data_IF_359041286908
#
_entry.id   IF_359041286908
#
_cell.length_a   1.000
_cell.length_b   1.000
_cell.length_c   1.000
_cell.angle_alpha   90.00
_cell.angle_beta   90.00
_cell.angle_gamma   90.00
#
_symmetry.space_group_name_H-M   'P 1'
#
loop_
_entity.id
_entity.type
_entity.pdbx_description
1 polymer ?
#
# COMPACT_ATOMS: atom_id res chain seq x y z
N UNK A 1 18.03 -2.01 15.84
CA UNK A 1 17.46 -2.77 15.05
C UNK A 1 16.80 -1.47 14.36
N UNK A 2 17.01 -0.17 14.41
CA UNK A 2 16.26 0.80 13.61
C UNK A 2 16.71 0.96 12.52
N UNK A 3 18.31 1.04 11.66
CA UNK A 3 18.36 0.56 10.10
C UNK A 3 17.54 -0.01 9.79
N UNK A 4 17.74 -1.20 10.38
CA UNK A 4 16.93 -2.24 9.60
C UNK A 4 14.92 -1.88 9.60
N UNK A 5 14.86 -1.47 10.37
CA UNK A 5 13.28 -0.75 10.06
C UNK A 5 12.91 0.15 9.37
N UNK A 6 14.08 1.19 9.10
CA UNK A 6 13.91 2.06 8.25
C UNK A 6 14.05 1.14 6.53
N UNK A 7 15.31 0.47 6.50
CA UNK A 7 15.52 -0.16 5.44
C UNK A 7 14.73 -0.82 4.83
N UNK A 8 13.95 -1.75 5.40
CA UNK A 8 12.71 -2.44 5.29
C UNK A 8 11.59 -2.08 4.93
N UNK A 9 11.49 -0.75 5.68
CA UNK A 9 10.25 0.25 4.96
C UNK A 9 10.58 0.63 3.80
N UNK A 10 11.51 1.52 3.54
CA UNK A 10 11.67 2.00 2.39
C UNK A 10 12.13 0.82 1.71
N UNK A 11 12.11 -0.21 1.17
CA UNK A 11 12.08 -1.25 0.31
C UNK A 11 11.00 -1.72 0.15
N UNK A 12 9.98 -2.17 0.86
CA UNK A 12 8.40 -1.92 0.72
C UNK A 12 7.90 -1.16 0.27
N UNK A 13 8.06 0.37 0.27
CA UNK A 13 7.36 1.57 -0.22
C UNK A 13 8.04 1.37 -1.60
N UNK A 14 9.50 0.89 -1.98
CA UNK A 14 9.87 1.45 -3.22
C UNK A 14 9.59 0.59 -3.95
N UNK A 15 9.04 -1.02 -3.40
CA UNK A 15 8.43 -1.51 -4.59
C UNK A 15 7.14 -1.76 -4.57
N UNK A 16 6.60 -1.12 -3.97
CA UNK A 16 4.99 -0.65 -4.20
C UNK A 16 5.03 0.35 -5.08
N UNK A 17 5.97 1.08 -5.22
CA UNK A 17 6.37 2.23 -6.21
C UNK A 17 6.19 1.75 -7.97
N UNK A 18 7.52 0.72 -7.56
CA UNK A 18 7.68 0.30 -8.82
C UNK A 18 6.66 -0.98 -9.48
N UNK A 19 6.53 -1.47 -8.90
CA UNK A 19 5.61 -2.90 -9.43
C UNK A 19 3.88 -1.56 -9.43
N UNK A 20 3.44 -0.98 -8.71
CA UNK A 20 2.46 -0.24 -9.21
C UNK A 20 2.30 0.40 -10.33
N UNK A 21 3.19 1.48 -10.21
CA UNK A 21 3.84 2.57 -10.82
C UNK A 21 3.74 2.10 -12.41
N UNK A 22 4.57 0.72 -12.49
CA UNK A 22 5.39 0.15 -13.96
C UNK A 22 3.15 -0.53 -14.19
N UNK A 23 2.24 -0.89 -13.22
CA UNK A 23 0.97 -1.08 -14.21
C UNK A 23 -0.03 -0.11 -14.56
N UNK A 24 0.55 1.22 -13.63
CA UNK A 24 -0.19 2.30 -14.04
C UNK A 24 0.47 2.89 -15.19
N UNK A 25 1.92 3.07 -15.11
CA UNK A 25 2.04 3.49 -16.68
C UNK A 25 2.01 2.57 -17.72
N UNK A 26 2.27 1.20 -17.27
CA UNK A 26 0.73 0.16 -18.64
C UNK A 26 -0.06 0.57 -18.84
N UNK A 27 -1.00 0.35 -18.32
CA UNK A 27 -2.29 1.04 -18.92
C UNK A 27 -2.62 2.00 -19.22
N UNK A 28 -2.29 3.34 -18.67
CA UNK A 28 -2.49 4.65 -19.47
C UNK A 28 -1.94 4.85 -20.47
N UNK A 29 -0.73 4.56 -20.33
CA UNK A 29 0.87 5.20 -21.53
C UNK A 29 0.77 4.26 -22.64
N UNK A 30 1.82 3.19 -22.18
CA UNK A 30 1.75 2.17 -22.90
C UNK A 30 0.65 1.71 -23.86
N UNK A 31 0.11 0.72 -23.57
CA UNK A 31 -1.08 0.41 -23.77
C UNK A 31 -1.82 1.60 -24.68
N UNK A 32 -1.95 2.46 -24.53
CA UNK A 32 -2.62 3.90 -25.33
C UNK A 32 -1.91 3.39 -26.61
N UNK A 33 -0.52 4.46 -26.35
CA UNK A 33 0.33 4.49 -27.53
C UNK A 33 0.77 2.89 -27.85
N UNK A 34 0.71 1.78 -27.63
CA UNK A 34 1.10 0.81 -28.26
C UNK A 34 0.14 0.69 -29.80
N UNK A 35 -1.14 0.86 -29.48
CA UNK A 35 -2.27 0.92 -30.65
C UNK A 35 -2.01 1.50 -32.26
N UNK A 36 -1.27 2.11 -31.61
CA UNK A 36 -0.99 2.84 -33.27
C UNK A 36 0.37 2.18 -34.02
N UNK A 37 0.89 0.91 -33.43
CA UNK A 37 1.69 0.23 -34.22
C UNK A 37 1.29 -0.94 -34.65
N UNK A 38 1.78 -1.35 -35.90
CA UNK A 38 1.49 -2.69 -36.54
C UNK A 38 1.93 -3.57 -35.81
N UNK A 39 0.96 -4.95 -36.23
CA UNK A 39 0.54 -5.98 -35.25
C UNK A 39 1.77 -7.15 -35.03
N UNK A 40 2.89 -7.11 -36.09
CA UNK A 40 3.71 -7.41 -36.32
C UNK A 40 5.10 -7.14 -34.99
N UNK A 41 5.14 -5.89 -35.00
CA UNK A 41 5.69 -4.36 -33.84
C UNK A 41 5.12 -4.93 -32.33
N UNK A 42 4.02 -4.70 -32.40
CA UNK A 42 3.11 -4.83 -31.15
C UNK A 42 3.34 -6.20 -30.93
N UNK A 43 3.15 -7.11 -30.74
CA UNK A 43 3.45 -8.38 -30.71
C UNK A 43 4.71 -8.92 -30.60
N UNK A 44 5.45 -8.44 -30.88
CA UNK A 44 7.10 -8.09 -30.65
C UNK A 44 7.44 -7.32 -29.48
N UNK A 45 7.18 -6.29 -29.15
CA UNK A 45 7.29 -5.76 -28.07
C UNK A 45 6.13 -5.84 -26.52
N UNK A 46 5.01 -6.63 -26.88
CA UNK A 46 4.49 -7.26 -25.50
C UNK A 46 5.41 -8.23 -25.32
N UNK A 47 6.12 -9.26 -26.59
CA UNK A 47 6.72 -10.19 -25.78
C UNK A 47 7.92 -10.22 -25.18
N UNK A 48 8.78 -8.50 -25.40
CA UNK A 48 10.00 -8.09 -25.02
C UNK A 48 9.85 -7.66 -23.46
N UNK A 49 8.83 -6.82 -23.64
CA UNK A 49 8.08 -6.16 -22.27
C UNK A 49 7.95 -7.30 -21.04
N UNK A 50 7.12 -8.13 -21.67
CA UNK A 50 6.66 -9.43 -20.50
C UNK A 50 7.66 -9.93 -20.04
N UNK A 51 8.63 -10.79 -21.12
CA UNK A 51 9.50 -11.01 -21.23
C UNK A 51 10.76 -10.58 -19.47
N UNK A 52 10.78 -9.56 -19.40
CA UNK A 52 11.89 -8.57 -18.80
C UNK A 52 10.39 -7.97 -17.05
N UNK A 53 9.37 -7.70 -18.10
CA UNK A 53 8.36 -7.57 -16.34
C UNK A 53 8.26 -8.30 -15.82
N UNK A 54 8.38 -10.22 -16.14
CA UNK A 54 7.95 -11.05 -15.32
C UNK A 54 9.21 -10.66 -13.73
N UNK A 55 10.18 -10.60 -14.37
CA UNK A 55 11.02 -10.76 -13.20
C UNK A 55 10.66 -9.38 -11.79
N UNK A 56 10.74 -8.38 -12.39
CA UNK A 56 10.06 -7.41 -11.80
C UNK A 56 9.25 -8.11 -10.76
N UNK A 57 8.18 -8.71 -11.50
CA UNK A 57 7.11 -9.14 -10.92
C UNK A 57 7.24 -9.75 -9.65
N UNK A 58 7.55 -11.25 -9.54
CA UNK A 58 8.24 -12.19 -9.12
C UNK A 58 8.93 -11.81 -8.02
N UNK A 59 9.74 -11.24 -8.37
CA UNK A 59 11.15 -10.49 -7.30
C UNK A 59 10.42 -9.21 -6.25
N UNK A 60 9.61 -8.46 -7.03
CA UNK A 60 8.62 -7.97 -5.90
C UNK A 60 8.23 -8.29 -5.67
N UNK A 61 7.36 -8.98 -6.08
CA UNK A 61 6.07 -9.79 -4.69
C UNK A 61 6.91 -10.76 -4.08
N UNK A 62 7.98 -11.60 -4.08
CA UNK A 62 8.80 -11.98 -3.04
C UNK A 62 9.45 -10.54 -1.83
N UNK A 63 9.75 -9.41 -2.44
CA UNK A 63 10.35 -8.68 -1.51
C UNK A 63 9.03 -8.04 -1.06
N UNK A 64 7.84 -7.89 -1.27
CA UNK A 64 6.69 -7.29 -0.78
C UNK A 64 6.17 -7.93 0.36
N UNK A 65 6.51 -9.29 0.28
CA UNK A 65 5.95 -10.18 1.15
C UNK A 65 6.57 -10.07 2.40
N UNK A 66 8.23 -10.18 2.36
CA UNK A 66 9.03 -10.44 3.18
C UNK A 66 9.45 -8.73 4.16
N UNK A 67 9.47 -8.13 3.35
CA UNK A 67 9.09 -7.13 4.00
C UNK A 67 8.22 -6.62 4.44
N UNK A 68 6.74 -6.49 3.70
CA UNK A 68 5.75 -6.72 4.51
C UNK A 68 4.99 -7.22 6.13
N UNK A 69 5.93 -8.20 5.62
CA UNK A 69 5.43 -9.84 7.35
C UNK A 69 6.43 -8.79 8.13
N UNK A 70 7.59 -8.06 7.95
CA UNK A 70 8.38 -7.75 8.80
C UNK A 70 8.06 -6.43 9.04
N UNK A 71 7.25 -5.52 8.55
CA UNK A 71 7.10 -4.16 8.88
C UNK A 71 5.29 -4.07 9.52
N UNK A 72 4.62 -5.62 9.32
CA UNK A 72 3.63 -5.80 10.39
C UNK A 72 3.59 -6.39 11.86
N UNK A 73 4.27 -7.35 11.61
CA UNK A 73 5.03 -7.77 13.00
C UNK A 73 5.98 -7.09 13.77
N UNK A 74 6.57 -5.95 13.39
CA UNK A 74 6.95 -4.74 14.26
C UNK A 74 5.87 -3.91 14.57
N UNK A 75 5.20 -3.26 13.89
CA UNK A 75 3.89 -2.63 14.64
C UNK A 75 3.35 -3.32 15.14
N UNK A 76 2.97 -4.52 15.54
CA UNK A 76 1.60 -5.25 16.07
C UNK A 76 1.72 -4.83 17.75
N UNK A 77 2.59 -4.80 17.95
CA UNK A 77 2.46 -4.69 19.57
C UNK A 77 2.50 -3.20 19.95
N UNK A 78 2.17 -1.91 19.31
CA UNK A 78 1.91 -1.24 19.44
C UNK A 78 0.00 -0.79 19.18
N UNK A 79 -0.26 -1.55 18.64
CA UNK A 79 -1.69 -1.85 18.38
C UNK A 79 -3.01 -2.70 19.31
N UNK A 80 -1.81 -3.42 19.95
CA UNK A 80 -2.75 -4.14 20.85
C UNK A 80 -4.21 -3.22 21.58
N UNK A 81 -5.23 -4.11 20.98
CA UNK A 81 -6.75 -3.37 21.50
C UNK A 81 -6.82 -2.74 20.48
N UNK A 82 -6.47 -2.05 19.88
CA UNK A 82 -7.55 -1.57 18.19
C UNK A 82 -7.61 -2.31 17.35
N UNK A 83 -8.88 -2.42 17.71
CA UNK A 83 -10.04 -3.34 16.36
C UNK A 83 -9.70 -2.55 15.01
N UNK A 84 -10.36 -1.58 14.97
CA UNK A 84 -10.29 -0.87 13.62
C UNK A 84 -8.75 -0.83 12.92
N UNK A 85 -7.57 -1.04 13.58
CA UNK A 85 -6.47 -1.01 13.22
C UNK A 85 -6.92 -2.21 12.69
N UNK A 86 -6.94 -3.36 13.58
CA UNK A 86 -6.41 -4.70 12.68
C UNK A 86 -7.61 -5.25 11.23
N UNK A 87 -8.85 -4.39 11.92
CA UNK A 87 -9.48 -5.20 10.72
C UNK A 87 -8.68 -4.31 9.21
N UNK A 88 -8.54 -2.78 9.38
CA UNK A 88 -8.30 -2.53 7.89
C UNK A 88 -6.82 -2.69 7.71
N UNK A 89 -5.77 -3.14 8.63
CA UNK A 89 -4.79 -3.98 8.12
C UNK A 89 -4.95 -5.19 7.49
N UNK A 90 -6.24 -6.04 8.03
CA UNK A 90 -6.32 -7.17 7.59
C UNK A 90 -6.83 -7.19 6.36
N UNK A 91 -7.70 -6.27 6.02
CA UNK A 91 -8.13 -6.12 5.04
C UNK A 91 -7.12 -5.75 3.80
N UNK A 92 -6.58 -4.93 3.87
CA UNK A 92 -5.40 -4.20 2.99
C UNK A 92 -4.67 -5.53 2.66
N UNK A 93 -4.58 -6.61 3.81
CA UNK A 93 -3.45 -7.50 3.71
C UNK A 93 -4.37 -8.93 2.29
N UNK A 94 -5.41 -9.03 2.64
CA UNK A 94 -6.19 -10.16 1.49
C UNK A 94 -5.86 -9.11 0.37
N UNK A 95 -6.46 -8.03 -0.13
CA UNK A 95 -6.34 -7.24 -1.22
C UNK A 95 -4.90 -7.63 -1.78
N UNK A 96 -3.86 -7.18 -1.24
CA UNK A 96 -2.82 -6.93 -1.66
C UNK A 96 -2.09 -8.84 -1.65
N UNK A 97 -2.78 -9.66 -1.08
CA UNK A 97 -2.74 -11.23 -1.78
C UNK A 97 -3.52 -11.16 -2.90
N UNK A 98 -4.37 -10.79 -3.30
CA UNK A 98 -5.36 -10.35 -4.56
C UNK A 98 -4.23 -9.67 -5.89
N UNK A 99 -3.67 -8.08 -5.64
CA UNK A 99 -2.98 -8.53 -6.47
C UNK A 99 -1.87 -8.97 -6.90
N UNK A 100 -1.21 -9.78 -6.21
CA UNK A 100 -0.29 -10.21 -5.90
C UNK A 100 -0.46 -11.42 -6.93
N UNK A 101 -1.48 -12.13 -6.89
CA UNK A 101 -1.80 -13.20 -8.08
C UNK A 101 -2.38 -12.37 -9.06
N UNK A 102 -3.07 -11.84 -9.28
CA UNK A 102 -2.88 -11.02 -10.68
C UNK A 102 -1.79 -10.78 -11.21
N UNK A 103 -1.19 -9.97 -10.43
CA UNK A 103 0.10 -9.91 -11.04
C UNK A 103 0.93 -10.94 -11.73
N UNK A 104 0.94 -11.55 -10.88
CA UNK A 104 1.66 -13.21 -11.17
C UNK A 104 1.13 -13.36 -12.63
N UNK A 105 -0.55 -13.70 -12.17
CA UNK A 105 -1.50 -14.59 -13.11
C UNK A 105 -0.93 -13.67 -14.71
N UNK A 106 -1.01 -12.10 -15.29
CA UNK A 106 -0.56 -11.87 -16.26
C UNK A 106 0.59 -12.21 -17.09
N UNK A 107 1.66 -12.31 -15.86
CA UNK A 107 3.05 -12.31 -16.58
C UNK A 107 3.42 -14.27 -16.72
N UNK A 108 2.47 -14.97 -16.06
CA UNK A 108 2.75 -16.47 -16.26
C UNK A 108 2.59 -16.99 -17.37
N UNK A 109 2.20 -18.36 -17.55
CA UNK A 109 2.25 -19.14 -18.80
C UNK A 109 1.27 -20.00 -18.77
N UNK A 110 0.74 -20.31 -17.86
CA UNK A 110 -0.50 -21.35 -17.56
C UNK A 110 -1.41 -21.03 -18.45
N UNK A 111 -2.49 -21.87 -19.19
CA UNK A 111 -3.19 -21.60 -19.72
C UNK A 111 -4.42 -22.12 -19.31
N UNK A 112 -4.57 -22.42 -18.24
CA UNK A 112 -5.89 -21.77 -16.88
C UNK A 112 -6.18 -20.38 -16.75
N UNK A 113 -4.94 -19.73 -16.90
CA UNK A 113 -5.26 -18.26 -16.55
C UNK A 113 -5.21 -17.19 -17.74
N UNK A 114 -5.12 -17.60 -19.00
CA UNK A 114 -5.33 -17.54 -20.39
C UNK A 114 -6.45 -16.11 -20.40
N UNK A 115 -7.60 -16.24 -20.01
CA UNK A 115 -9.11 -15.29 -19.78
C UNK A 115 -8.46 -14.15 -19.17
N UNK A 116 -7.46 -13.89 -18.04
CA UNK A 116 -6.86 -13.09 -17.82
C UNK A 116 -6.03 -12.00 -18.43
N UNK A 117 -5.28 -13.02 -19.16
CA UNK A 117 -3.98 -12.48 -20.60
C UNK A 117 -4.71 -11.90 -21.46
N UNK A 118 -5.93 -12.32 -21.98
CA UNK A 118 -6.82 -11.86 -22.99
C UNK A 118 -7.14 -11.01 -22.86
N UNK A 119 -7.85 -10.75 -21.33
CA UNK A 119 -8.62 -9.29 -20.90
C UNK A 119 -7.77 -8.62 -20.14
N UNK A 120 -6.36 -8.12 -20.37
CA UNK A 120 -5.47 -7.39 -19.80
C UNK A 120 -5.70 -6.40 -19.45
N UNK A 121 -6.39 -5.34 -20.01
CA UNK A 121 -7.22 -3.96 -19.67
C UNK A 121 -7.79 -4.29 -18.56
N UNK A 122 -8.51 -5.08 -18.88
CA UNK A 122 -9.53 -5.04 -17.33
C UNK A 122 -9.02 -5.41 -16.17
N UNK A 123 -8.17 -6.38 -16.41
CA UNK A 123 -7.51 -7.12 -14.88
C UNK A 123 -6.48 -6.32 -14.42
N UNK A 124 -5.83 -5.26 -15.65
CA UNK A 124 -4.65 -4.27 -14.96
C UNK A 124 -5.36 -3.42 -14.55
N UNK A 125 -6.64 -3.05 -15.25
CA UNK A 125 -7.77 -1.60 -14.24
C UNK A 125 -7.91 -2.23 -12.66
N UNK A 126 -8.31 -3.19 -12.78
CA UNK A 126 -8.76 -3.95 -11.48
C UNK A 126 -7.62 -4.11 -10.29
N UNK A 127 -6.73 -4.55 -10.69
CA UNK A 127 -5.51 -4.62 -9.86
C UNK A 127 -4.77 -3.13 -9.67
N UNK A 128 -5.11 -1.92 -10.58
CA UNK A 128 -4.70 -0.72 -10.28
C UNK A 128 -5.83 -0.17 -9.21
N UNK A 129 -6.69 -0.44 -9.39
CA UNK A 129 -8.05 0.00 -8.41
C UNK A 129 -7.74 -0.64 -7.01
N UNK A 130 -7.68 -1.64 -7.29
CA UNK A 130 -7.04 -2.67 -5.57
C UNK A 130 -5.86 -2.07 -4.88
N UNK A 131 -4.93 -1.64 -5.97
CA UNK A 131 -3.68 -1.00 -5.36
C UNK A 131 -3.64 0.27 -4.36
N UNK A 132 -4.82 1.13 -5.01
CA UNK A 132 -5.06 2.31 -4.88
C UNK A 132 -6.04 2.42 -3.20
N UNK A 133 -6.88 1.45 -3.14
CA UNK A 133 -7.84 1.21 -1.79
C UNK A 133 -6.43 0.57 -1.10
N UNK A 134 -5.62 0.23 -1.48
CA UNK A 134 -4.42 -0.22 -0.68
C UNK A 134 -4.01 0.55 -0.11
N UNK A 135 -3.50 1.35 -0.99
CA UNK A 135 -2.53 2.67 -0.50
C UNK A 135 -3.31 3.90 0.13
N UNK A 136 -4.71 3.82 0.36
CA UNK A 136 -5.13 4.72 0.83
C UNK A 136 -5.74 4.35 1.83
N UNK A 137 -6.27 3.18 2.27
CA UNK A 137 -5.65 2.35 3.96
C UNK A 137 -4.46 2.56 4.53
N UNK A 138 -3.53 3.04 4.12
CA UNK A 138 -2.27 2.91 4.26
C UNK A 138 -2.15 3.90 4.66
N UNK A 139 -2.47 5.01 4.16
CA UNK A 139 -2.37 6.39 4.11
C UNK A 139 -3.19 6.86 5.34
N UNK A 140 -4.76 6.37 5.57
CA UNK A 140 -5.18 6.86 6.37
C UNK A 140 -4.94 5.90 8.39
N UNK A 141 -4.54 4.86 8.18
CA UNK A 141 -4.28 4.03 9.44
C UNK A 141 -2.87 4.85 9.66
N UNK A 142 -1.81 5.65 8.85
CA UNK A 142 -0.84 5.89 9.45
C UNK A 142 -1.62 7.68 10.30
N UNK A 143 -2.33 8.78 9.31
CA UNK A 143 -2.82 9.95 9.96
C UNK A 143 -3.65 9.55 11.51
N UNK A 144 -4.71 8.31 11.24
CA UNK A 144 -5.38 8.55 12.43
C UNK A 144 -4.89 8.67 13.78
N UNK A 145 -5.38 8.90 14.94
CA UNK A 145 -5.05 8.95 15.94
C UNK A 145 -5.01 7.38 16.64
N UNK A 146 -4.15 6.59 17.25
CA UNK A 146 -4.29 5.49 17.66
C UNK A 146 -5.49 5.28 18.46
N UNK A 147 -5.96 4.42 18.79
CA UNK A 147 -7.16 4.37 20.00
C UNK A 147 -6.52 2.92 20.85
N UNK A 148 -5.42 2.96 20.84
CA UNK A 148 -4.77 2.15 22.03
C UNK A 148 -5.14 2.38 23.62
N UNK A 149 -4.73 1.43 24.35
CA UNK A 149 -5.07 1.63 26.38
C UNK A 149 -4.21 3.20 26.84
N UNK A 150 -3.30 3.59 25.78
CA UNK A 150 -2.70 4.68 26.30
C UNK A 150 -3.70 6.59 25.95
N UNK A 151 -4.31 6.00 25.07
CA UNK A 151 -5.47 7.18 24.15
C UNK A 151 -6.44 7.58 25.53
N UNK A 152 -7.17 6.31 25.67
CA UNK A 152 -8.37 5.93 26.62
C UNK A 152 -7.92 6.49 28.17
N UNK A 153 -6.79 6.03 28.66
CA UNK A 153 -6.54 6.88 29.70
C UNK A 153 -6.18 7.85 29.71
N UNK A 154 -5.34 8.68 28.75
CA UNK A 154 -5.43 10.39 28.52
C UNK A 154 -6.99 11.12 28.53
N UNK A 155 -7.78 10.70 27.47
CA UNK A 155 -8.92 11.20 27.32
C UNK A 155 -10.05 10.84 29.04
N UNK A 156 -9.63 10.14 29.36
CA UNK A 156 -10.08 9.89 30.68
C UNK A 156 -9.47 10.55 31.96
N UNK A 157 -8.29 10.99 32.08
CA UNK A 157 -7.30 11.38 32.72
C UNK A 157 -8.16 13.30 32.76
N UNK A 158 -8.14 13.42 31.19
CA UNK A 158 -8.38 14.97 30.47
C UNK A 158 -9.81 15.17 31.24
N UNK A 159 -10.80 14.00 31.28
CA UNK A 159 -12.23 14.55 31.23
C UNK A 159 -12.77 14.60 32.55
N UNK A 160 -11.71 14.23 33.80
CA UNK A 160 -11.75 14.20 34.75
C UNK A 160 -11.27 15.34 36.04
N UNK A 161 -11.02 16.44 35.57
CA UNK A 161 -10.71 17.72 35.85
C UNK A 161 -11.52 18.71 35.06
N UNK A 162 -12.43 19.05 35.60
CA UNK A 162 -13.27 20.53 35.90
C UNK A 162 -12.72 21.24 37.02
N UNK A 163 -12.42 22.86 36.48
CA UNK A 163 -11.95 23.87 37.11
C UNK A 163 -10.78 24.35 38.37
N UNK A 164 -9.83 24.58 37.72
CA UNK A 164 -9.03 25.09 38.50
C UNK A 164 -8.44 26.61 37.55
N UNK A 165 -8.95 27.30 37.41
CA UNK A 165 -8.45 28.89 37.16
C UNK A 165 -9.32 30.00 36.73
N UNK A 166 -10.08 30.45 37.96
CA UNK A 166 -10.51 31.67 38.40
C UNK A 166 -9.66 32.49 39.03
N UNK A 167 -9.17 33.73 38.58
CA UNK A 167 -8.13 34.43 39.29
C UNK A 167 -7.15 34.18 38.55
N UNK A 168 -6.27 35.48 38.04
CA UNK A 168 -5.90 36.72 38.34
C UNK A 168 -5.76 37.96 36.85
N UNK A 169 -7.02 38.78 36.74
CA UNK A 169 -6.64 39.54 35.80
C UNK A 169 -5.94 40.95 36.65
N UNK A 170 -4.35 41.01 36.40
CA UNK A 170 -3.74 42.04 37.07
C UNK A 170 -3.10 42.43 36.18
N UNK A 171 -3.25 43.85 35.43
CA UNK A 171 -2.02 44.69 34.73
C UNK A 171 -0.66 44.27 34.90
N UNK A 172 0.08 44.73 34.02
CA UNK A 172 1.17 45.43 33.63
C UNK A 172 1.90 45.31 32.19
N UNK A 173 1.26 46.56 31.74
CA UNK A 173 1.82 47.35 30.70
C UNK A 173 2.86 47.96 31.89
N UNK A 174 4.29 48.37 32.03
CA UNK A 174 5.16 48.67 32.10
C UNK A 174 6.37 48.64 31.70
N UNK A 175 7.10 49.23 30.77
CA UNK A 175 8.52 49.50 30.44
C UNK A 175 9.64 48.43 29.87
#
# INVERSE_FOLDING_TARGET
MFWIDVVSRIVHIATAITLVGGSVFTLLVLMPSAKTLDESVHQSLLASITGRWKRFVHGGVALFLISGFYNYFRAMPNHKGDGLYHALVGTKMILAFAVFFLAAAMVGRSNKLAFIRNSRKFYLTVLVILATVIVTISGYVKVRPSSGPDTLSIEESSAVSPSVHRGTLVNFFDK
#
